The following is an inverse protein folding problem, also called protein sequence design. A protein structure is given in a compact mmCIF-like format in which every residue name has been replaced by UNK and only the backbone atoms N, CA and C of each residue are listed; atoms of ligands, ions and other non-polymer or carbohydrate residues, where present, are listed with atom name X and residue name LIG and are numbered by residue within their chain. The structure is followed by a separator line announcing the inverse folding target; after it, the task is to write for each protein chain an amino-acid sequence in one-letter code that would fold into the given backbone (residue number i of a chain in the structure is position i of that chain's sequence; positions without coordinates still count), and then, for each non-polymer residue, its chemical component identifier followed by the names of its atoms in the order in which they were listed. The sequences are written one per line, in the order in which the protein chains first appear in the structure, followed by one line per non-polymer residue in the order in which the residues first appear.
data_IF_038692251735
#
_entry.id   IF_038692251735
#
_cell.length_a   1.000
_cell.length_b   1.000
_cell.length_c   1.000
_cell.angle_alpha   90.00
_cell.angle_beta   90.00
_cell.angle_gamma   90.00
#
_symmetry.space_group_name_H-M   'P 1'
#
loop_
_entity.id
_entity.type
_entity.pdbx_description
1 polymer ?
#
# COMPACT_ATOMS: atom_id res chain seq x y z
N UNK A 1 -16.89 -2.86 7.77
CA UNK A 1 -16.00 -1.71 7.30
C UNK A 1 -15.90 -0.71 8.77
N UNK A 2 -14.34 -0.72 9.31
CA UNK A 2 -14.30 0.04 10.51
C UNK A 2 -13.93 1.11 9.67
N UNK A 3 -14.43 2.19 10.59
CA UNK A 3 -14.49 3.57 9.96
C UNK A 3 -12.92 4.19 10.95
N UNK A 4 -12.16 4.20 10.06
CA UNK A 4 -11.11 5.28 10.11
C UNK A 4 -9.68 5.31 9.41
N UNK A 5 -9.83 4.52 8.57
CA UNK A 5 -8.39 4.45 7.63
C UNK A 5 -8.23 5.41 6.83
N UNK A 6 -8.14 6.18 6.16
CA UNK A 6 -7.71 7.18 5.39
C UNK A 6 -6.17 6.94 5.00
N UNK A 7 -6.03 6.61 3.62
CA UNK A 7 -4.48 7.16 2.89
C UNK A 7 -4.82 8.15 2.12
N UNK A 8 -3.46 9.24 2.39
CA UNK A 8 -3.18 10.10 1.29
C UNK A 8 -2.05 9.61 0.81
N UNK A 9 -2.31 10.50 -0.49
CA UNK A 9 -0.92 10.28 -1.35
C UNK A 9 -0.57 11.92 -1.42
N UNK A 10 0.83 11.94 -0.83
CA UNK A 10 1.58 13.07 -0.95
C UNK A 10 2.29 14.03 -1.63
N UNK A 11 3.16 12.52 -2.67
CA UNK A 11 3.99 13.25 -3.28
C UNK A 11 4.23 12.66 -4.15
N UNK A 12 4.50 12.89 -6.01
CA UNK A 12 5.08 12.64 -6.44
C UNK A 12 6.45 13.59 -7.47
N UNK A 13 7.68 12.58 -7.22
CA UNK A 13 8.82 13.24 -7.19
C UNK A 13 9.89 12.48 -8.30
N UNK A 14 10.76 12.90 -8.84
CA UNK A 14 11.57 12.12 -9.81
C UNK A 14 12.84 11.54 -8.78
N UNK A 15 13.49 10.77 -8.57
CA UNK A 15 14.24 10.19 -8.16
C UNK A 15 15.60 9.37 -9.06
N UNK A 16 16.68 10.28 -9.05
CA UNK A 16 17.51 9.26 -9.25
C UNK A 16 18.71 8.44 -8.14
N UNK A 17 18.80 7.25 -8.66
CA UNK A 17 19.24 6.48 -7.40
C UNK A 17 20.79 6.82 -7.27
N UNK A 18 21.19 7.45 -8.48
CA UNK A 18 23.13 7.57 -8.65
C UNK A 18 23.68 8.79 -9.28
N UNK A 19 22.64 9.74 -9.35
CA UNK A 19 23.27 10.95 -9.60
C UNK A 19 23.50 11.05 -11.16
N UNK A 20 24.83 11.24 -11.73
CA UNK A 20 25.26 11.68 -12.62
C UNK A 20 25.84 10.26 -13.38
N UNK A 21 25.21 8.95 -13.05
CA UNK A 21 25.23 7.85 -13.27
C UNK A 21 25.05 7.24 -14.23
N UNK A 22 25.12 5.95 -14.51
CA UNK A 22 24.33 5.55 -15.91
C UNK A 22 22.84 5.19 -15.91
N UNK A 23 22.23 4.88 -14.12
CA UNK A 23 21.34 4.46 -13.56
C UNK A 23 20.07 5.58 -14.16
N UNK A 24 18.77 4.86 -14.85
CA UNK A 24 17.69 5.99 -15.52
C UNK A 24 17.08 6.81 -13.82
N UNK A 25 16.51 7.91 -14.35
CA UNK A 25 15.73 8.64 -13.61
C UNK A 25 14.33 7.70 -13.01
N UNK A 26 14.11 7.95 -11.89
CA UNK A 26 12.70 6.75 -11.83
C UNK A 26 11.62 7.72 -10.96
N UNK A 27 10.64 7.55 -11.56
CA UNK A 27 9.10 8.39 -10.81
C UNK A 27 8.74 8.05 -9.71
N UNK A 28 8.98 8.53 -8.03
CA UNK A 28 8.32 8.04 -7.13
C UNK A 28 7.38 8.47 -6.93
N UNK A 29 6.71 7.78 -6.10
CA UNK A 29 4.93 8.10 -5.51
C UNK A 29 5.32 7.78 -3.81
N UNK A 30 4.71 8.96 -2.83
CA UNK A 30 4.64 8.59 -1.65
C UNK A 30 2.98 8.45 -0.92
N UNK A 31 3.14 7.86 -0.09
CA UNK A 31 2.00 8.52 0.78
C UNK A 31 2.30 7.65 2.11
N UNK A 32 0.83 8.00 2.79
CA UNK A 32 0.80 7.39 4.29
C UNK A 32 -0.89 6.85 4.64
N UNK A 33 -0.95 6.04 5.50
CA UNK A 33 -1.94 5.21 5.85
C UNK A 33 -2.19 5.77 7.17
N UNK A 34 -3.28 6.17 8.02
CA UNK A 34 -3.64 6.42 9.20
C UNK A 34 -4.09 5.00 9.85
N UNK A 35 -3.96 4.45 10.62
CA UNK A 35 -4.56 3.24 11.22
C UNK A 35 -4.75 3.32 12.63
N UNK A 36 -6.28 3.14 12.75
CA UNK A 36 -6.85 3.22 14.14
C UNK A 36 -6.32 1.75 14.91
N UNK A 37 -5.23 2.19 15.95
CA UNK A 37 -5.50 1.52 17.30
C UNK A 37 -3.80 1.10 17.83
N UNK A 38 -2.68 1.44 17.18
CA UNK A 38 -1.42 0.74 17.42
C UNK A 38 0.03 1.76 17.20
N UNK A 39 0.57 2.45 17.97
CA UNK A 39 2.13 2.75 18.53
C UNK A 39 3.19 2.20 17.61
N UNK A 40 2.72 0.92 17.29
CA UNK A 40 3.41 0.01 16.49
C UNK A 40 2.91 -1.13 15.48
N UNK A 41 2.87 -1.93 14.71
CA UNK A 41 2.64 -3.21 14.20
C UNK A 41 3.02 -3.09 12.88
N UNK A 42 3.00 -4.22 11.56
CA UNK A 42 2.71 -4.98 10.37
C UNK A 42 1.54 -4.23 9.76
N UNK A 43 2.23 -3.85 8.25
CA UNK A 43 1.24 -3.60 7.20
C UNK A 43 1.87 -4.52 5.82
N UNK A 44 0.60 -5.27 5.33
CA UNK A 44 0.85 -5.13 3.65
C UNK A 44 0.39 -4.16 2.71
N UNK A 45 1.72 -3.59 2.48
CA UNK A 45 1.22 -2.87 1.39
C UNK A 45 1.38 -3.22 0.04
N UNK A 46 0.22 -3.31 -0.66
CA UNK A 46 -0.65 -4.18 -2.00
C UNK A 46 -0.43 -2.97 -3.16
N UNK A 47 0.22 -3.09 -4.22
CA UNK A 47 -0.17 -2.13 -5.98
C UNK A 47 -0.29 -3.64 -6.63
N UNK A 48 -1.57 -3.52 -7.19
CA UNK A 48 -2.13 -4.15 -8.12
C UNK A 48 -2.64 -3.12 -9.20
N UNK A 49 -2.58 -3.77 -10.07
CA UNK A 49 -3.08 -2.94 -11.94
C UNK A 49 -4.45 -3.47 -12.06
N UNK A 50 -5.22 -4.44 -11.21
CA UNK A 50 -6.34 -4.19 -11.78
C UNK A 50 -7.44 -4.68 -10.30
N UNK A 51 -8.30 -4.37 -10.24
CA UNK A 51 -9.61 -4.25 -9.12
C UNK A 51 -9.96 -5.44 -8.49
N UNK A 52 -10.02 -5.91 -7.67
CA UNK A 52 -10.15 -7.48 -6.79
C UNK A 52 -11.71 -7.18 -5.68
N UNK A 53 -12.01 -8.20 -5.06
CA UNK A 53 -13.11 -8.14 -4.35
C UNK A 53 -12.97 -9.40 -3.67
N UNK A 54 -11.88 -10.17 -3.51
CA UNK A 54 -11.71 -11.13 -2.48
C UNK A 54 -11.97 -10.91 -0.87
N UNK A 55 -12.98 -11.65 0.29
CA UNK A 55 -13.05 -11.66 1.43
C UNK A 55 -11.75 -11.69 2.08
N UNK A 56 -11.37 -11.32 2.56
CA UNK A 56 -9.98 -11.59 3.52
C UNK A 56 -10.34 -12.77 4.75
N UNK A 57 -11.41 -13.20 5.31
CA UNK A 57 -11.70 -14.53 5.64
C UNK A 57 -11.98 -15.86 5.11
N UNK A 58 -11.66 -15.46 3.43
CA UNK A 58 -11.57 -16.77 2.73
C UNK A 58 -10.35 -16.78 2.18
N UNK A 59 -9.16 -15.68 2.69
CA UNK A 59 -7.85 -15.42 2.30
C UNK A 59 -7.07 -16.20 3.39
N UNK A 60 -7.19 -16.17 4.63
CA UNK A 60 -6.89 -16.34 5.99
C UNK A 60 -7.26 -16.43 6.55
N UNK A 61 -6.88 -17.05 8.29
CA UNK A 61 -8.09 -17.06 9.52
C UNK A 61 -8.16 -15.70 10.23
N UNK A 62 -7.43 -15.25 10.32
CA UNK A 62 -7.47 -13.84 10.82
C UNK A 62 -8.14 -12.69 10.04
N UNK A 63 -8.56 -13.02 9.02
CA UNK A 63 -9.09 -11.83 8.32
C UNK A 63 -10.40 -11.44 9.08
N UNK A 64 -11.06 -10.22 9.27
CA UNK A 64 -12.31 -9.57 10.02
C UNK A 64 -13.33 -9.37 8.91
N UNK A 65 -14.39 -10.10 9.35
CA UNK A 65 -15.93 -9.75 8.50
C UNK A 65 -16.00 -8.53 7.56
N UNK A 66 -16.37 -8.62 6.68
CA UNK A 66 -16.20 -7.39 6.27
C UNK A 66 -15.34 -6.17 5.27
N UNK A 67 -13.93 -7.26 5.62
CA UNK A 67 -12.43 -6.79 4.88
C UNK A 67 -12.49 -7.36 3.97
N UNK A 68 -12.34 -6.62 2.22
CA UNK A 68 -11.95 -7.14 1.08
C UNK A 68 -10.45 -6.86 0.55
N UNK A 69 -9.37 -7.99 0.26
CA UNK A 69 -8.84 -7.46 -1.07
C UNK A 69 -9.50 -6.63 -2.10
N UNK A 70 -9.21 -5.61 -2.05
CA UNK A 70 -9.46 -4.86 -3.02
C UNK A 70 -8.49 -4.94 -4.70
N UNK A 71 -7.68 -5.18 -4.25
CA UNK A 71 -6.73 -4.97 -5.37
C UNK A 71 -5.72 -6.29 -5.83
N UNK A 72 -5.36 -6.20 -6.92
CA UNK A 72 -4.57 -7.34 -7.18
C UNK A 72 -3.22 -7.52 -6.76
N UNK A 73 -2.69 -8.36 -6.52
CA UNK A 73 -1.52 -9.20 -5.69
C UNK A 73 -0.39 -9.23 -6.72
N UNK A 74 -0.38 -7.79 -7.41
CA UNK A 74 0.83 -8.15 -8.40
C UNK A 74 1.83 -7.28 -7.88
N UNK A 75 2.12 -6.55 -6.64
CA UNK A 75 3.46 -6.32 -5.56
C UNK A 75 3.14 -5.98 -4.28
N UNK A 76 3.93 -6.75 -3.54
CA UNK A 76 3.31 -6.71 -2.43
C UNK A 76 4.77 -6.58 -1.29
N UNK A 77 4.57 -5.40 -0.65
CA UNK A 77 5.73 -5.05 0.43
C UNK A 77 5.34 -4.93 1.66
N UNK A 78 6.28 -5.37 2.68
CA UNK A 78 6.03 -5.08 4.36
C UNK A 78 6.35 -3.75 4.20
N UNK A 79 5.24 -2.87 5.06
CA UNK A 79 5.16 -1.63 5.88
C UNK A 79 5.30 -1.61 7.10
N UNK A 80 5.80 -0.99 7.73
CA UNK A 80 5.75 -0.89 9.09
C UNK A 80 5.03 -0.01 9.56
N UNK A 81 4.49 -0.10 10.62
CA UNK A 81 3.22 0.82 11.12
C UNK A 81 3.98 1.75 12.57
N UNK A 82 4.19 2.79 12.32
CA UNK A 82 4.91 3.75 13.23
C UNK A 82 4.13 4.94 13.70
N UNK A 83 4.37 5.03 15.26
CA UNK A 83 3.16 6.03 15.30
C UNK A 83 1.79 6.04 15.28
N UNK A 84 0.71 5.08 14.21
CA UNK A 84 -0.03 4.64 14.18
C UNK A 84 -0.36 4.90 12.42
N UNK A 85 1.37 5.05 11.68
CA UNK A 85 0.91 5.37 10.36
C UNK A 85 1.97 4.55 9.55
N UNK A 86 1.38 4.31 8.81
CA UNK A 86 2.14 3.42 7.56
C UNK A 86 2.72 4.07 6.54
N UNK A 87 4.01 4.47 6.51
CA UNK A 87 4.46 5.25 4.83
C UNK A 87 5.20 4.01 3.67
N UNK A 88 4.35 4.43 2.33
CA UNK A 88 4.60 3.62 1.10
C UNK A 88 5.20 4.52 0.39
N UNK A 89 6.54 3.84 -0.12
CA UNK A 89 6.99 4.27 -1.42
C UNK A 89 7.49 3.48 -2.67
N UNK A 90 7.27 3.70 -3.81
CA UNK A 90 6.99 3.14 -5.29
C UNK A 90 7.66 3.79 -6.31
N UNK A 91 8.60 3.54 -6.95
CA UNK A 91 9.38 3.68 -7.46
C UNK A 91 9.29 3.03 -9.00
N UNK A 92 8.33 3.55 -10.14
CA UNK A 92 8.30 3.49 -11.16
C UNK A 92 9.16 4.00 -12.32
N UNK A 93 9.49 2.94 -13.27
CA UNK A 93 10.18 3.32 -14.36
C UNK A 93 9.74 4.75 -14.85
N UNK A 94 10.66 5.66 -15.47
CA UNK A 94 10.26 6.33 -16.66
C UNK A 94 10.29 6.19 -18.17
N UNK A 95 8.99 5.47 -18.22
CA UNK A 95 8.52 4.39 -19.14
C UNK A 95 7.22 5.70 -20.11
N UNK A 96 7.54 6.33 -21.10
CA UNK A 96 6.27 6.95 -21.62
C UNK A 96 5.06 5.00 -21.75
N UNK A 97 5.53 4.76 -22.03
CA UNK A 97 4.64 3.22 -22.22
C UNK A 97 3.30 3.06 -20.82
N UNK A 98 3.54 3.73 -19.38
CA UNK A 98 3.61 3.49 -18.67
C UNK A 98 2.70 4.81 -18.22
N UNK A 99 2.22 6.12 -18.74
CA UNK A 99 1.39 7.46 -18.68
C UNK A 99 0.23 6.73 -18.94
N UNK A 100 -0.98 7.70 -17.91
CA UNK A 100 -2.15 6.99 -17.84
C UNK A 100 -2.45 5.37 -17.51
N UNK A 101 -1.48 5.13 -17.21
CA UNK A 101 -1.40 3.47 -16.32
C UNK A 101 -2.43 3.67 -15.08
N UNK A 102 -3.42 3.02 -15.05
CA UNK A 102 -4.01 2.83 -13.13
C UNK A 102 -3.39 1.90 -12.45
N UNK A 103 -2.43 2.03 -11.32
CA UNK A 103 -2.09 1.69 -10.47
C UNK A 103 -3.36 1.62 -9.56
N UNK A 104 -3.72 0.56 -8.19
CA UNK A 104 -4.51 0.42 -7.08
C UNK A 104 -3.62 0.12 -5.72
N UNK A 105 -3.65 0.77 -4.93
CA UNK A 105 -2.94 0.60 -3.81
C UNK A 105 -3.96 0.17 -2.83
N UNK A 106 -3.15 -1.31 -1.81
CA UNK A 106 -4.46 -1.21 -0.37
C UNK A 106 -3.43 -1.38 0.57
N UNK A 107 -3.75 -1.19 1.53
CA UNK A 107 -3.02 -1.41 2.82
C UNK A 107 -3.48 -2.39 4.03
N UNK A 108 -3.20 -3.73 3.99
CA UNK A 108 -3.42 -4.81 5.00
C UNK A 108 -2.97 -4.99 6.47
N UNK A 109 -3.64 -4.18 7.28
CA UNK A 109 -2.80 -4.54 8.48
C UNK A 109 -3.17 -5.48 9.17
N UNK A 110 -1.64 -5.67 9.77
CA UNK A 110 -2.33 -6.93 11.14
C UNK A 110 -2.19 -6.25 12.42
N UNK A 111 -3.10 -6.90 13.25
CA UNK A 111 -2.95 -6.64 14.41
C UNK A 111 -1.80 -7.41 15.30
N UNK A 112 -0.97 -7.15 16.03
CA UNK A 112 -0.02 -7.81 16.26
C UNK A 112 -0.36 -8.25 18.27
N UNK A 113 -0.54 -9.32 18.83
CA UNK A 113 -0.53 -9.75 20.19
C UNK A 113 0.74 -9.01 21.02
N UNK A 114 0.93 -9.73 22.14
CA UNK A 114 2.15 -9.34 22.92
C UNK A 114 3.11 -10.71 22.92
N UNK A 115 3.19 -11.29 22.13
CA UNK A 115 3.70 -12.40 21.49
C UNK A 115 4.17 -12.53 20.35
N UNK A 116 3.86 -11.59 19.53
CA UNK A 116 4.37 -11.39 18.25
C UNK A 116 3.23 -12.45 16.87
N UNK A 117 2.28 -12.49 17.27
CA UNK A 117 1.41 -13.34 16.38
C UNK A 117 0.37 -12.38 16.13
N UNK A 118 0.00 -12.56 14.85
CA UNK A 118 -1.18 -11.39 13.96
C UNK A 118 -2.64 -12.38 14.55
N UNK A 119 -3.35 -11.47 15.11
CA UNK A 119 -4.67 -11.82 15.80
C UNK A 119 -5.63 -11.33 15.29
N UNK A 120 -5.54 -10.10 14.38
CA UNK A 120 -7.06 -9.54 13.23
C UNK A 120 -6.23 -9.50 12.15
N UNK A 121 -6.75 -9.10 11.18
CA UNK A 121 -6.10 -8.55 9.66
C UNK A 121 -7.25 -7.84 8.97
N UNK A 122 -6.90 -6.57 9.09
CA UNK A 122 -8.23 -5.95 8.14
C UNK A 122 -7.53 -5.07 7.15
N UNK A 123 -8.14 -5.00 6.24
CA UNK A 123 -8.07 -3.65 4.99
C UNK A 123 -8.34 -2.23 5.14
N UNK A 124 -7.43 -1.41 4.09
CA UNK A 124 -7.89 0.00 3.69
C UNK A 124 -9.06 -0.38 2.56
N UNK A 125 -9.67 0.93 2.02
CA UNK A 125 -10.40 1.21 0.42
C UNK A 125 -8.86 1.28 -0.04
N UNK A 126 -9.24 0.59 -1.34
CA UNK A 126 -8.33 0.86 -2.87
C UNK A 126 -8.41 2.11 -3.16
N UNK A 127 -7.27 2.62 -3.47
CA UNK A 127 -6.61 3.93 -3.42
C UNK A 127 -6.00 3.82 -5.29
N UNK A 128 -6.57 4.64 -5.97
CA UNK A 128 -5.76 4.49 -7.40
C UNK A 128 -5.04 6.16 -7.88
N UNK A 129 -4.10 5.45 -8.39
CA UNK A 129 -3.79 6.21 -8.81
C UNK A 129 -2.88 6.10 -10.69
N UNK A 130 -3.16 7.31 -11.24
CA UNK A 130 -2.68 7.21 -12.73
C UNK A 130 -1.05 8.12 -12.67
N UNK A 131 -0.43 6.78 -13.32
CA UNK A 131 1.11 7.59 -13.24
C UNK A 131 1.05 8.23 -14.62
N UNK A 132 2.08 9.23 -14.23
CA UNK A 132 2.62 10.09 -15.48
C UNK A 132 1.53 11.19 -15.92
N UNK A 133 0.74 11.08 -15.42
CA UNK A 133 -0.76 12.57 -15.26
C UNK A 133 0.39 13.57 -14.03
N UNK A 134 0.84 14.97 -14.81
CA UNK A 134 1.36 15.68 -14.03
C UNK A 134 1.00 17.15 -14.82
#
# INVERSE_FOLDING_TARGET
MKPGIFGDLRTVGRWDPDGAGPAHELVVYSGSFSLAGGIGGLALAIVGFRPSSVPLSSLVAEGQPGCDLLVSLDILRSAPIVNGMSAFQMAAPNDPAIVGFAALHQMLPFEIDAQGLGVAQTATNALQVTLGAF
#
